data_IF_989478217267
#
_entry.id   IF_989478217267
#
_cell.length_a   1.000
_cell.length_b   1.000
_cell.length_c   1.000
_cell.angle_alpha   90.00
_cell.angle_beta   90.00
_cell.angle_gamma   90.00
#
_symmetry.space_group_name_H-M   'P 1'
#
loop_
_entity.id
_entity.type
_entity.pdbx_description
1 polymer ?
#
# COMPACT_ATOMS: atom_id res chain seq x y z
N UNK A 1 -7.26 -2.49 -2.69
CA UNK A 1 -6.45 -2.01 -2.01
C UNK A 1 -6.42 -0.64 -2.92
N UNK A 2 -7.53 0.47 -2.48
CA UNK A 2 -7.50 1.50 -3.11
C UNK A 2 -6.50 2.47 -2.54
N UNK A 3 -6.18 3.20 -3.73
CA UNK A 3 -4.55 3.88 -3.92
C UNK A 3 -5.14 4.98 -2.61
N UNK A 4 -6.11 5.49 -2.16
CA UNK A 4 -6.94 6.57 -0.77
C UNK A 4 -6.22 5.88 0.51
N UNK A 5 -6.07 3.83 0.63
CA UNK A 5 -5.91 3.72 1.73
C UNK A 5 -4.19 3.34 1.84
N UNK A 6 -3.46 3.84 1.09
CA UNK A 6 -2.13 4.24 1.07
C UNK A 6 -1.32 5.38 1.52
N UNK A 7 -0.43 5.20 2.91
CA UNK A 7 0.38 6.41 3.04
C UNK A 7 2.26 6.16 2.96
N UNK A 8 2.59 7.43 3.17
CA UNK A 8 4.16 6.92 2.94
C UNK A 8 4.86 8.25 3.59
N UNK A 9 5.55 7.84 4.87
CA UNK A 9 6.06 9.16 5.29
C UNK A 9 7.21 8.51 5.89
N UNK A 10 8.45 9.68 6.08
CA UNK A 10 9.76 9.91 6.13
C UNK A 10 9.99 10.53 7.36
N UNK A 11 11.06 9.55 8.36
CA UNK A 11 11.54 10.24 9.75
C UNK A 11 12.40 9.56 9.73
N UNK A 12 13.63 9.94 10.28
CA UNK A 12 14.89 9.77 10.90
C UNK A 12 15.63 9.18 9.75
N UNK A 13 15.36 9.39 8.55
CA UNK A 13 15.90 8.28 7.29
C UNK A 13 15.44 7.04 7.32
N UNK A 14 14.38 7.20 7.93
CA UNK A 14 13.37 5.83 7.55
C UNK A 14 12.14 5.96 6.74
N UNK A 15 12.15 5.63 5.60
CA UNK A 15 10.37 5.75 4.55
C UNK A 15 9.80 4.27 4.88
N UNK A 16 8.82 4.98 5.38
CA UNK A 16 7.41 3.92 6.05
C UNK A 16 6.74 4.21 5.11
N UNK A 17 6.17 3.11 4.28
CA UNK A 17 5.23 2.62 3.94
C UNK A 17 4.25 1.60 4.52
N UNK A 18 2.47 2.49 4.96
CA UNK A 18 1.36 1.83 5.47
C UNK A 18 0.46 1.80 4.69
N UNK A 19 -0.84 0.72 4.39
CA UNK A 19 -2.14 0.62 4.11
C UNK A 19 -2.40 -0.26 4.40
N UNK A 20 -3.92 -0.17 4.28
CA UNK A 20 -5.02 -1.28 4.38
C UNK A 20 -5.03 -1.77 3.27
N UNK A 21 -5.78 -2.93 2.76
CA UNK A 21 -6.71 -3.83 1.89
C UNK A 21 -7.80 -3.98 2.58
N UNK A 22 -8.97 -3.38 2.67
CA UNK A 22 -10.38 -3.71 2.80
C UNK A 22 -10.88 -4.32 1.51
N UNK A 23 -11.25 -5.17 1.94
CA UNK A 23 -12.44 -6.04 0.59
C UNK A 23 -13.75 -5.96 1.19
N UNK A 24 -14.28 -4.37 0.90
CA UNK A 24 -15.29 -4.20 0.34
C UNK A 24 -16.36 -4.13 -0.36
N UNK A 25 -16.37 -5.23 -1.47
CA UNK A 25 -17.15 -4.88 -2.61
C UNK A 25 -18.36 -4.94 -1.82
N UNK A 26 -20.21 -4.35 -2.68
CA UNK A 26 -21.18 -4.48 -2.96
C UNK A 26 -21.57 -5.84 -3.22
N UNK A 27 -20.89 -6.33 -4.47
CA UNK A 27 -21.02 -7.50 -5.19
C UNK A 27 -20.59 -8.54 -4.25
N UNK A 28 -20.41 -8.86 -3.46
CA UNK A 28 -19.36 -9.41 -2.39
C UNK A 28 -20.53 -9.77 -1.66
N UNK A 29 -21.71 -8.93 -0.93
CA UNK A 29 -22.84 -8.86 0.16
C UNK A 29 -24.00 -9.13 -1.12
N UNK A 30 -24.38 -9.11 -2.56
CA UNK A 30 -25.31 -9.39 -3.56
C UNK A 30 -24.95 -10.96 -3.57
N UNK A 31 -23.43 -11.71 -3.73
CA UNK A 31 -22.95 -12.80 -4.29
C UNK A 31 -23.24 -13.67 -2.86
N UNK A 32 -22.74 -13.04 -1.80
CA UNK A 32 -23.01 -13.19 -0.40
C UNK A 32 -24.63 -14.10 -0.11
N UNK A 33 -25.25 -13.27 -0.66
CA UNK A 33 -27.10 -13.78 -0.65
C UNK A 33 -27.65 -14.81 -1.11
N UNK A 34 -26.79 -14.83 -2.74
CA UNK A 34 -27.13 -15.90 -3.43
C UNK A 34 -26.37 -17.62 -3.37
N UNK A 35 -25.27 -17.41 -2.66
CA UNK A 35 -25.09 -18.84 -2.15
C UNK A 35 -24.03 -19.28 -3.29
N UNK A 36 -23.29 -19.06 -3.98
CA UNK A 36 -22.74 -18.97 -5.25
C UNK A 36 -20.97 -19.48 -5.12
N UNK A 37 -20.70 -19.84 -3.63
CA UNK A 37 -19.54 -19.72 -3.22
C UNK A 37 -19.59 -21.39 -2.37
N UNK A 38 -18.28 -21.85 -2.42
CA UNK A 38 -17.79 -23.15 -2.02
C UNK A 38 -17.06 -22.64 -1.00
N UNK A 39 -16.05 -21.93 -1.27
CA UNK A 39 -15.30 -21.14 -0.16
C UNK A 39 -14.59 -20.00 -0.63
N UNK A 40 -14.59 -19.13 0.25
CA UNK A 40 -14.28 -17.54 0.09
C UNK A 40 -12.82 -17.37 0.66
N UNK A 41 -11.63 -17.18 -0.13
CA UNK A 41 -10.17 -17.10 0.62
C UNK A 41 -10.24 -15.57 0.56
N UNK A 42 -10.50 -14.94 1.88
CA UNK A 42 -11.60 -13.20 1.78
C UNK A 42 -9.33 -12.73 1.92
N UNK A 43 -9.22 -11.50 1.11
CA UNK A 43 -7.66 -10.98 1.35
C UNK A 43 -7.89 -9.63 1.93
N UNK A 44 -8.21 -9.41 3.44
CA UNK A 44 -7.99 -8.20 4.14
C UNK A 44 -7.07 -8.00 4.93
N UNK A 45 -6.27 -7.07 5.26
CA UNK A 45 -5.15 -7.03 6.07
C UNK A 45 -4.67 -5.41 6.08
N UNK A 46 -3.45 -5.48 6.68
CA UNK A 46 -2.28 -4.46 6.91
C UNK A 46 -1.45 -4.55 6.16
N UNK A 47 -0.90 -4.05 6.16
CA UNK A 47 0.83 -3.48 5.18
C UNK A 47 1.26 -2.47 6.19
N UNK A 48 2.78 -2.64 6.48
CA UNK A 48 3.58 -1.98 6.76
C UNK A 48 5.24 -2.46 6.46
N UNK A 49 5.47 -2.06 5.69
CA UNK A 49 6.98 -1.50 5.79
C UNK A 49 7.79 -0.42 6.00
N UNK A 50 8.67 -0.75 6.17
CA UNK A 50 9.89 0.31 6.42
C UNK A 50 11.11 -0.17 5.98
N UNK A 51 11.88 1.04 5.33
CA UNK A 51 13.21 1.14 4.59
C UNK A 51 14.07 2.01 5.13
N UNK A 52 15.35 1.96 5.44
CA UNK A 52 16.12 2.64 6.07
C UNK A 52 17.13 3.47 4.62
N UNK A 53 16.98 4.51 4.31
CA UNK A 53 18.00 5.09 3.61
C UNK A 53 19.10 5.48 3.80
N UNK A 54 19.89 5.27 2.89
CA UNK A 54 21.05 5.93 3.12
C UNK A 54 21.48 7.32 3.39
N UNK A 55 22.74 7.55 4.18
CA UNK A 55 22.97 8.95 5.22
C UNK A 55 23.04 9.98 3.63
N UNK A 56 23.31 9.30 2.24
CA UNK A 56 23.62 10.15 1.21
C UNK A 56 22.41 10.77 0.19
N UNK A 57 20.80 10.39 0.97
CA UNK A 57 19.85 10.65 0.30
C UNK A 57 19.57 12.00 0.69
N UNK A 58 18.97 12.72 -0.75
CA UNK A 58 18.54 14.42 -0.22
C UNK A 58 16.92 13.85 -0.26
N UNK A 59 16.64 14.20 1.45
CA UNK A 59 14.94 13.80 1.53
C UNK A 59 13.78 14.89 1.05
N UNK A 60 14.70 16.21 0.36
CA UNK A 60 13.41 17.06 0.04
C UNK A 60 13.39 16.50 -1.60
N UNK A 61 14.40 15.65 -2.23
CA UNK A 61 14.33 15.37 -3.62
C UNK A 61 13.72 13.68 -4.22
N UNK A 62 12.59 12.81 -2.56
CA UNK A 62 12.21 12.07 -2.87
C UNK A 62 10.57 11.96 -3.60
N UNK A 63 10.78 11.13 -4.84
CA UNK A 63 9.31 11.09 -5.58
C UNK A 63 9.05 9.63 -5.34
N UNK A 64 7.50 9.79 -4.90
CA UNK A 64 6.91 8.46 -5.11
C UNK A 64 5.86 8.30 -5.94
N UNK A 65 5.78 7.54 -6.63
CA UNK A 65 4.58 6.98 -8.08
C UNK A 65 3.60 5.74 -7.68
N UNK A 66 2.60 5.81 -7.72
CA UNK A 66 1.86 4.85 -8.06
C UNK A 66 1.67 4.15 -9.11
N UNK A 67 1.98 2.85 -9.52
CA UNK A 67 1.44 2.39 -10.78
C UNK A 67 0.78 1.08 -10.82
N UNK A 68 0.43 0.37 -11.53
CA UNK A 68 -0.99 -0.31 -11.43
C UNK A 68 -0.26 -1.94 -10.80
N UNK A 69 0.50 -2.02 -10.50
CA UNK A 69 1.12 -2.89 -9.38
C UNK A 69 2.22 -3.11 -8.70
N UNK A 70 1.72 -1.70 -8.06
CA UNK A 70 3.01 -1.06 -7.00
C UNK A 70 2.99 0.05 -6.75
N UNK A 71 4.08 0.56 -5.90
CA UNK A 71 4.77 1.77 -5.75
C UNK A 71 6.15 2.10 -6.26
N UNK A 72 6.56 2.92 -6.49
CA UNK A 72 7.78 3.30 -7.12
C UNK A 72 8.69 4.54 -6.30
N UNK A 73 9.32 4.27 -5.98
CA UNK A 73 10.12 5.30 -5.01
C UNK A 73 11.45 5.76 -5.62
N UNK A 74 11.35 7.01 -6.04
CA UNK A 74 12.84 7.92 -6.49
C UNK A 74 13.20 9.03 -5.69
N UNK A 75 14.64 8.75 -5.28
CA UNK A 75 15.65 9.35 -4.22
C UNK A 75 16.57 10.02 -4.70
N UNK A 76 17.01 11.32 -4.99
CA UNK A 76 18.44 11.73 -5.09
C UNK A 76 19.35 11.47 -4.38
N UNK A 77 20.74 10.80 -5.07
CA UNK A 77 21.97 11.01 -3.92
C UNK A 77 22.97 12.06 -4.52
N UNK A 78 23.01 12.49 -2.86
CA UNK A 78 24.32 13.66 -2.90
C UNK A 78 25.43 13.29 -3.63
#
# INVERSE_FOLDING_TARGET
MDLENISLDLSDGVLTLSGEKKTEKEEDKEEDKEGNYHLKERSYGFLKRCFSLPPSVEEDKIKAYFKKRGIECFYAKI
#
